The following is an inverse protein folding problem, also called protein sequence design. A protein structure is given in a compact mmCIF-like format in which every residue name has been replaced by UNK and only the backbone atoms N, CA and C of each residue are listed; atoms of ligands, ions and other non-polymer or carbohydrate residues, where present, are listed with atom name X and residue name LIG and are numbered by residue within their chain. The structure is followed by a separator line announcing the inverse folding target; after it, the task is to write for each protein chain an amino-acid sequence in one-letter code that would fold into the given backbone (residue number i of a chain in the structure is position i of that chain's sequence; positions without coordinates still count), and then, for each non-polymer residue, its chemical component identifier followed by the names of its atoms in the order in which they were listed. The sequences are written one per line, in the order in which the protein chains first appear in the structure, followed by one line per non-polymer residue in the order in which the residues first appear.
data_IF_242882149197
#
_entry.id   IF_242882149197
#
_cell.length_a   1.000
_cell.length_b   1.000
_cell.length_c   1.000
_cell.angle_alpha   90.00
_cell.angle_beta   90.00
_cell.angle_gamma   90.00
#
_symmetry.space_group_name_H-M   'P 1'
#
loop_
_entity.id
_entity.type
_entity.pdbx_description
1 polymer ?
#
# COMPACT_ATOMS: atom_id res chain seq x y z
N UNK A 1 -11.86 27.66 3.40
CA UNK A 1 -12.85 27.29 3.06
C UNK A 1 -12.88 25.92 2.11
N UNK A 2 -13.11 24.80 2.64
CA UNK A 2 -13.13 23.38 2.63
C UNK A 2 -13.27 23.05 1.31
N UNK A 3 -12.96 22.33 0.52
CA UNK A 3 -12.90 22.24 -0.90
C UNK A 3 -13.28 20.24 -0.73
N UNK A 4 -14.34 20.20 -1.29
CA UNK A 4 -14.81 19.26 -1.63
C UNK A 4 -14.88 18.25 -3.02
N UNK A 5 -14.06 17.28 -3.07
CA UNK A 5 -13.47 16.73 -4.43
C UNK A 5 -14.06 15.00 -4.47
N UNK A 6 -15.18 14.82 -6.00
CA UNK A 6 -15.41 13.35 -5.96
C UNK A 6 -14.71 12.77 -6.78
N UNK A 7 -13.67 12.13 -6.47
CA UNK A 7 -12.83 11.24 -6.77
C UNK A 7 -13.09 9.93 -7.21
N UNK A 8 -13.31 9.15 -8.42
CA UNK A 8 -13.21 8.05 -9.14
C UNK A 8 -11.56 7.32 -9.47
N UNK A 9 -11.56 6.16 -9.34
CA UNK A 9 -9.96 5.92 -10.18
C UNK A 9 -10.21 4.10 -10.94
N UNK A 10 -9.78 3.70 -11.82
CA UNK A 10 -10.02 2.30 -12.53
C UNK A 10 -8.94 1.86 -13.01
N UNK A 11 -8.32 1.16 -13.42
CA UNK A 11 -7.39 0.28 -14.07
C UNK A 11 -8.02 0.71 -15.77
N UNK A 12 -6.89 1.16 -16.37
CA UNK A 12 -7.21 1.53 -17.79
C UNK A 12 -6.26 0.16 -19.08
N UNK A 13 -7.04 -0.72 -19.40
CA UNK A 13 -6.30 -1.94 -20.12
C UNK A 13 -5.82 -1.23 -21.75
N UNK A 14 -6.01 -0.22 -22.05
CA UNK A 14 -5.62 0.46 -23.23
C UNK A 14 -6.07 1.82 -23.04
N UNK A 15 -4.80 2.77 -22.62
CA UNK A 15 -4.69 4.42 -22.39
C UNK A 15 -4.73 4.85 -23.44
N UNK A 16 -4.49 4.33 -24.49
CA UNK A 16 -4.32 5.51 -26.00
C UNK A 16 -6.15 5.42 -26.57
N UNK A 17 -6.45 3.86 -26.35
CA UNK A 17 -8.15 3.94 -27.11
C UNK A 17 -8.85 5.01 -26.05
N UNK A 18 -8.50 4.93 -24.77
CA UNK A 18 -9.28 6.09 -23.68
C UNK A 18 -9.03 7.62 -23.99
N UNK A 19 -7.84 7.73 -24.40
CA UNK A 19 -7.30 9.29 -24.81
C UNK A 19 -8.26 9.69 -25.95
N UNK A 20 -8.23 8.63 -27.07
CA UNK A 20 -8.83 9.07 -28.04
C UNK A 20 -10.43 9.30 -27.95
N UNK A 21 -11.11 8.53 -26.80
CA UNK A 21 -12.46 9.01 -26.54
C UNK A 21 -12.84 10.03 -25.61
N UNK A 22 -11.71 10.73 -24.56
CA UNK A 22 -11.87 11.42 -24.40
C UNK A 22 -12.06 12.78 -24.93
N UNK A 23 -10.66 12.77 -26.27
CA UNK A 23 -10.65 13.76 -27.14
C UNK A 23 -11.87 13.61 -28.03
N UNK A 24 -12.79 12.36 -28.28
CA UNK A 24 -13.91 12.25 -28.96
C UNK A 24 -15.50 13.12 -27.71
N UNK A 25 -15.13 12.98 -26.58
CA UNK A 25 -16.01 13.47 -25.71
C UNK A 25 -16.19 15.18 -25.79
N UNK A 26 -15.20 15.66 -26.38
CA UNK A 26 -14.96 17.19 -26.27
C UNK A 26 -13.65 17.76 -25.61
N UNK A 27 -13.02 16.74 -24.96
CA UNK A 27 -12.19 16.97 -23.17
C UNK A 27 -11.07 17.92 -24.29
N UNK A 28 -10.55 18.54 -23.36
CA UNK A 28 -9.35 19.56 -23.46
C UNK A 28 -8.36 19.01 -23.26
N UNK A 29 -7.28 18.74 -24.03
CA UNK A 29 -5.51 18.13 -23.13
C UNK A 29 -5.52 19.06 -22.68
N UNK A 30 -4.57 18.46 -21.39
CA UNK A 30 -3.98 19.83 -20.18
C UNK A 30 -3.02 19.52 -20.19
N UNK A 31 -2.13 18.49 -21.11
CA UNK A 31 -0.33 18.15 -21.33
C UNK A 31 -0.43 16.88 -20.28
N UNK A 32 1.01 16.19 -20.37
CA UNK A 32 1.79 15.34 -19.79
C UNK A 32 2.60 15.93 -18.88
N UNK A 33 2.64 15.32 -17.39
CA UNK A 33 3.35 15.60 -16.65
C UNK A 33 4.44 13.94 -15.85
N UNK A 34 5.15 14.16 -15.53
CA UNK A 34 6.21 13.57 -15.03
C UNK A 34 6.20 13.65 -13.46
N UNK A 35 6.23 12.66 -12.29
CA UNK A 35 5.94 13.19 -10.92
C UNK A 35 6.19 11.81 -10.45
N UNK A 36 7.22 12.03 -9.02
CA UNK A 36 7.56 11.01 -8.57
C UNK A 36 7.54 11.21 -6.78
N UNK A 37 6.55 10.68 -6.33
CA UNK A 37 6.03 10.66 -4.89
C UNK A 37 7.20 9.40 -4.29
N UNK A 38 8.01 9.77 -3.59
CA UNK A 38 8.57 9.09 -2.13
C UNK A 38 7.51 9.45 -1.13
N UNK A 39 7.30 8.24 -0.44
CA UNK A 39 6.73 8.03 1.11
C UNK A 39 7.50 7.32 1.97
N UNK A 40 7.63 8.06 2.88
CA UNK A 40 8.83 7.75 4.42
C UNK A 40 7.86 7.58 5.73
N UNK A 41 8.28 6.63 6.39
CA UNK A 41 7.49 6.03 7.77
C UNK A 41 7.35 7.38 8.23
N UNK A 42 5.57 7.53 8.63
CA UNK A 42 5.42 8.47 9.81
C UNK A 42 4.81 7.96 11.07
N UNK A 43 4.78 8.60 12.16
CA UNK A 43 3.98 7.91 13.28
C UNK A 43 2.31 8.15 13.67
N UNK A 44 2.38 9.05 12.93
CA UNK A 44 0.81 9.27 12.11
C UNK A 44 0.81 9.37 10.41
N UNK A 45 -0.49 9.70 10.19
CA UNK A 45 -0.81 10.21 8.97
C UNK A 45 0.25 9.38 8.09
N UNK A 46 0.29 10.14 7.03
CA UNK A 46 1.18 9.86 5.99
C UNK A 46 2.60 10.85 5.49
N UNK A 47 3.62 10.52 5.00
CA UNK A 47 4.30 12.09 4.48
C UNK A 47 4.96 11.53 3.43
N UNK A 48 5.17 12.55 2.48
CA UNK A 48 5.81 12.00 1.10
C UNK A 48 6.32 13.44 0.47
N UNK A 49 7.25 13.19 -0.17
CA UNK A 49 8.02 14.14 -1.18
C UNK A 49 7.55 13.72 -2.25
N UNK A 50 6.86 14.92 -3.03
CA UNK A 50 6.80 14.87 -4.47
C UNK A 50 7.78 15.49 -4.85
N UNK A 51 8.31 15.24 -6.41
CA UNK A 51 9.10 15.67 -6.90
C UNK A 51 7.99 15.69 -8.19
N UNK A 52 8.16 17.21 -9.11
CA UNK A 52 8.06 16.86 -10.41
C UNK A 52 8.78 18.28 -11.15
N UNK A 53 8.05 18.71 -12.13
CA UNK A 53 8.41 19.85 -13.11
C UNK A 53 8.73 20.90 -12.76
N UNK A 54 8.02 21.69 -11.51
CA UNK A 54 7.73 22.54 -10.20
C UNK A 54 8.12 22.68 -9.46
N UNK A 55 9.05 21.77 -9.38
CA UNK A 55 10.53 21.44 -7.75
C UNK A 55 9.45 20.37 -6.62
N UNK A 56 10.41 21.00 -5.80
CA UNK A 56 10.04 19.34 -4.57
C UNK A 56 8.85 19.68 -4.19
N UNK A 57 7.92 19.42 -3.32
CA UNK A 57 7.15 19.54 -1.81
C UNK A 57 7.00 18.66 -1.00
N UNK A 58 7.16 18.54 0.20
CA UNK A 58 6.90 17.91 1.32
C UNK A 58 5.32 17.92 2.15
N UNK A 59 4.92 16.69 1.66
CA UNK A 59 3.08 16.74 2.12
C UNK A 59 3.29 15.99 3.13
N UNK A 60 2.29 16.64 4.46
CA UNK A 60 2.21 15.81 4.95
C UNK A 60 0.60 15.70 5.13
N UNK A 61 -0.22 14.58 5.25
CA UNK A 61 -1.51 14.31 5.35
C UNK A 61 -2.08 13.06 5.90
N UNK A 62 -3.15 13.41 6.93
CA UNK A 62 -3.71 12.46 7.16
C UNK A 62 -5.31 12.15 5.84
N UNK A 63 -5.60 10.64 5.88
CA UNK A 63 -6.51 10.42 4.91
C UNK A 63 -7.19 9.06 6.22
N UNK A 64 -8.41 9.75 6.46
CA UNK A 64 -9.44 8.79 7.12
C UNK A 64 -9.91 7.43 6.36
N UNK A 65 -9.74 5.86 6.51
CA UNK A 65 -9.94 5.01 5.59
C UNK A 65 -11.16 4.98 5.38
N UNK A 66 -12.23 5.77 5.22
CA UNK A 66 -13.61 6.20 5.31
C UNK A 66 -13.49 6.42 3.81
N UNK A 67 -14.92 5.77 2.96
CA UNK A 67 -14.98 5.84 1.16
C UNK A 67 -15.91 7.20 1.20
N UNK A 68 -16.02 7.57 2.58
CA UNK A 68 -16.69 9.28 2.21
C UNK A 68 -15.85 9.94 1.86
N UNK A 69 -16.12 10.76 1.15
CA UNK A 69 -15.25 12.05 1.00
C UNK A 69 -15.32 12.98 2.46
N UNK A 70 -13.90 12.41 3.18
CA UNK A 70 -13.60 13.71 3.96
C UNK A 70 -12.80 14.39 3.95
N UNK A 71 -12.87 15.60 4.58
CA UNK A 71 -11.87 16.64 4.75
C UNK A 71 -10.45 16.35 4.87
N UNK A 72 -9.75 16.51 3.88
CA UNK A 72 -8.27 15.87 4.46
C UNK A 72 -7.53 16.97 4.53
N UNK A 73 -6.87 17.01 5.35
CA UNK A 73 -6.11 17.42 6.38
C UNK A 73 -4.51 17.60 5.82
N UNK A 74 -4.03 18.34 4.96
CA UNK A 74 -3.01 18.56 4.71
C UNK A 74 -1.83 19.57 4.59
N UNK A 75 -0.61 19.26 5.03
CA UNK A 75 0.25 20.80 5.57
C UNK A 75 1.47 20.25 4.03
N UNK A 76 1.86 21.07 3.35
CA UNK A 76 2.64 21.22 2.03
C UNK A 76 3.48 22.35 2.53
N UNK A 77 4.79 21.84 2.02
CA UNK A 77 6.19 22.54 2.56
C UNK A 77 6.74 22.67 0.92
N UNK A 78 7.44 23.57 0.44
CA UNK A 78 8.30 23.56 -1.05
C UNK A 78 9.37 23.40 -0.37
N UNK A 79 10.33 21.96 -1.03
CA UNK A 79 11.23 21.55 -1.52
C UNK A 79 12.38 22.23 -2.26
N UNK A 80 13.58 22.77 -2.22
CA UNK A 80 14.30 23.56 -2.75
C UNK A 80 15.20 22.25 -3.05
N UNK A 81 15.83 21.24 -2.58
CA UNK A 81 16.70 20.52 -2.90
C UNK A 81 16.25 18.84 -2.67
N UNK A 82 15.63 18.69 -3.12
CA UNK A 82 14.83 17.11 -3.12
C UNK A 82 15.79 16.02 -3.26
N UNK A 83 17.09 15.46 -3.43
CA UNK A 83 17.89 14.28 -3.42
C UNK A 83 18.45 14.85 -1.87
N UNK A 84 18.79 16.06 -1.57
CA UNK A 84 19.58 15.52 0.04
C UNK A 84 18.27 15.77 1.25
N UNK A 85 17.26 15.59 0.57
CA UNK A 85 16.17 15.89 1.51
C UNK A 85 15.59 14.20 1.59
N UNK A 86 15.50 14.00 0.84
CA UNK A 86 15.01 12.23 0.52
C UNK A 86 15.91 11.52 1.24
N UNK A 87 17.33 12.02 0.87
CA UNK A 87 18.69 10.84 2.13
C UNK A 87 18.78 11.06 3.45
N UNK A 88 18.12 12.58 3.82
CA UNK A 88 18.10 12.66 5.04
C UNK A 88 16.61 12.18 5.63
N UNK A 89 15.45 12.42 5.10
CA UNK A 89 14.44 11.44 5.25
C UNK A 89 14.68 9.73 5.51
N UNK A 90 14.81 9.12 4.49
CA UNK A 90 15.44 8.15 4.15
C UNK A 90 16.20 7.21 5.37
N UNK A 91 17.42 8.25 5.36
CA UNK A 91 18.63 7.65 6.61
C UNK A 91 17.63 8.00 8.23
N UNK A 92 16.79 8.61 8.59
CA UNK A 92 16.09 9.26 9.59
C UNK A 92 14.78 8.07 9.71
N UNK A 93 13.89 8.18 8.60
CA UNK A 93 12.59 7.65 8.99
C UNK A 93 12.57 6.02 8.16
N UNK A 94 13.30 5.88 7.04
CA UNK A 94 12.98 5.32 6.37
C UNK A 94 11.88 5.54 5.14
N UNK A 95 12.54 4.79 3.82
CA UNK A 95 11.39 5.08 2.60
C UNK A 95 10.15 3.78 2.93
N UNK A 96 9.00 4.31 2.51
CA UNK A 96 8.14 2.92 2.64
C UNK A 96 8.03 2.98 1.07
N UNK A 97 7.70 3.75 0.19
CA UNK A 97 7.48 3.38 -1.12
C UNK A 97 7.84 4.68 -1.88
N UNK A 98 8.21 4.27 -3.08
CA UNK A 98 8.45 5.09 -4.05
C UNK A 98 7.53 5.06 -5.11
N UNK A 99 6.57 6.26 -5.84
CA UNK A 99 5.56 6.06 -6.93
C UNK A 99 6.09 6.88 -8.16
N UNK A 100 6.31 6.37 -8.69
CA UNK A 100 6.83 7.05 -10.30
C UNK A 100 5.96 6.99 -11.00
N UNK A 101 5.41 8.15 -11.83
CA UNK A 101 4.25 8.08 -12.59
C UNK A 101 4.28 8.73 -13.67
N UNK A 102 3.78 8.93 -14.79
CA UNK A 102 3.39 9.73 -16.25
C UNK A 102 1.64 9.90 -16.26
N UNK A 103 1.74 11.03 -15.80
CA UNK A 103 -0.08 11.52 -16.53
C UNK A 103 -0.07 11.93 -17.24
N UNK A 104 -1.17 12.08 -18.39
CA UNK A 104 -2.00 12.53 -19.54
C UNK A 104 -3.15 12.97 -18.63
N UNK A 105 -3.04 14.48 -18.90
CA UNK A 105 -4.55 15.41 -18.16
C UNK A 105 -5.31 15.48 -19.48
N UNK A 106 -6.69 15.60 -18.85
CA UNK A 106 -7.76 15.97 -19.77
C UNK A 106 -8.58 16.66 -18.70
N UNK A 107 -9.41 17.76 -19.43
CA UNK A 107 -10.25 18.93 -18.81
C UNK A 107 -11.88 18.45 -19.73
N UNK A 108 -12.99 17.99 -18.91
CA UNK A 108 -14.30 17.98 -19.37
C UNK A 108 -15.14 18.66 -18.32
N UNK A 109 -15.59 19.37 -19.24
CA UNK A 109 -17.15 20.10 -17.85
C UNK A 109 -16.35 20.25 -16.31
N UNK A 110 -15.33 20.81 -16.65
CA UNK A 110 -14.91 21.02 -15.06
C UNK A 110 -14.50 19.67 -14.26
N UNK A 111 -14.70 18.27 -15.31
CA UNK A 111 -14.18 17.23 -14.27
C UNK A 111 -12.39 17.33 -15.05
N UNK A 112 -11.25 16.70 -13.80
CA UNK A 112 -9.92 16.21 -14.63
C UNK A 112 -10.14 15.03 -14.45
N UNK A 113 -9.52 14.47 -16.20
CA UNK A 113 -9.33 13.61 -16.14
C UNK A 113 -7.79 13.25 -15.91
N UNK A 114 -6.99 12.07 -15.97
CA UNK A 114 -6.07 11.70 -15.23
C UNK A 114 -5.67 10.00 -15.92
N UNK A 115 -4.85 9.92 -17.28
CA UNK A 115 -4.73 8.83 -17.31
C UNK A 115 -3.27 8.66 -17.40
N UNK A 116 -2.89 8.02 -15.93
CA UNK A 116 -1.96 7.14 -15.59
C UNK A 116 -1.02 6.11 -15.62
N UNK A 117 0.25 6.21 -16.07
CA UNK A 117 0.97 5.28 -16.28
C UNK A 117 2.07 5.37 -15.17
N UNK A 118 1.69 4.05 -14.13
CA UNK A 118 2.79 4.07 -12.92
C UNK A 118 3.42 2.87 -13.12
N UNK A 119 4.81 3.19 -12.67
CA UNK A 119 5.62 2.55 -12.49
C UNK A 119 5.37 0.99 -11.47
N UNK A 120 5.61 -0.37 -12.23
CA UNK A 120 4.94 -1.36 -11.76
C UNK A 120 3.54 -1.76 -11.19
N UNK A 121 2.72 -0.94 -11.70
CA UNK A 121 1.38 -1.00 -11.71
C UNK A 121 0.16 -0.91 -12.96
N UNK A 122 1.24 -0.33 -13.98
CA UNK A 122 0.49 -0.93 -15.19
C UNK A 122 -0.21 0.92 -15.35
N UNK A 123 -1.17 0.59 -16.16
CA UNK A 123 -2.17 2.15 -15.94
C UNK A 123 -3.64 2.30 -15.23
N UNK A 124 -4.16 3.26 -15.44
CA UNK A 124 -4.97 3.43 -14.61
C UNK A 124 -5.52 4.98 -15.25
N UNK A 125 -6.71 4.99 -15.20
CA UNK A 125 -7.92 6.58 -14.92
C UNK A 125 -8.56 6.41 -14.05
N UNK A 126 -8.07 8.49 -13.29
CA UNK A 126 -8.55 8.80 -12.37
C UNK A 126 -9.41 10.02 -12.86
N UNK A 127 -10.71 10.33 -12.09
CA UNK A 127 -12.03 11.38 -12.16
C UNK A 127 -11.55 12.51 -11.38
N UNK A 128 -11.24 13.82 -11.51
CA UNK A 128 -11.12 14.29 -9.90
C UNK A 128 -11.91 15.29 -10.41
N UNK A 129 -13.13 16.14 -9.85
CA UNK A 129 -14.27 16.96 -9.90
C UNK A 129 -14.17 17.64 -8.64
N UNK A 130 -13.19 18.67 -9.10
CA UNK A 130 -13.23 20.13 -8.07
C UNK A 130 -14.11 20.86 -8.04
N UNK A 131 -15.13 20.74 -6.43
CA UNK A 131 -16.13 21.60 -6.84
C UNK A 131 -16.11 23.11 -5.65
N UNK A 132 -16.14 24.39 -5.81
CA UNK A 132 -16.08 25.62 -5.43
C UNK A 132 -17.14 25.39 -4.31
N UNK A 133 -17.99 24.72 -4.57
CA UNK A 133 -19.42 25.09 -3.28
C UNK A 133 -19.83 23.34 -2.75
N UNK A 134 -20.16 22.91 -1.17
CA UNK A 134 -20.59 22.02 -0.79
C UNK A 134 -21.80 21.55 -1.41
N UNK A 135 -22.40 22.25 -1.87
CA UNK A 135 -23.99 22.00 -2.08
C UNK A 135 -23.95 20.98 -3.63
N UNK A 136 -22.83 21.53 -4.54
CA UNK A 136 -23.22 20.75 -5.79
C UNK A 136 -22.62 19.10 -6.03
N UNK A 137 -22.48 18.11 -4.54
CA UNK A 137 -22.08 17.06 -4.84
C UNK A 137 -22.56 16.00 -5.45
N UNK A 138 -24.53 16.35 -5.77
CA UNK A 138 -24.83 15.33 -6.54
C UNK A 138 -24.59 15.60 -8.05
N UNK A 139 -24.43 16.65 -8.38
CA UNK A 139 -24.03 16.74 -9.99
C UNK A 139 -22.41 16.46 -10.47
N UNK A 140 -21.75 16.48 -9.48
CA UNK A 140 -20.07 16.13 -9.73
C UNK A 140 -20.65 14.55 -9.97
N UNK A 141 -20.90 14.10 -8.90
CA UNK A 141 -21.20 12.48 -8.91
C UNK A 141 -22.11 11.95 -10.36
N UNK A 142 -23.03 12.90 -10.60
CA UNK A 142 -23.87 12.84 -11.56
C UNK A 142 -22.48 12.61 -12.94
N UNK A 143 -21.76 13.72 -13.32
CA UNK A 143 -20.95 14.16 -13.80
C UNK A 143 -19.74 12.60 -14.66
N UNK A 144 -18.95 12.82 -13.19
CA UNK A 144 -18.27 11.26 -12.65
C UNK A 144 -18.84 9.88 -12.99
N UNK A 145 -20.00 9.72 -13.11
CA UNK A 145 -20.63 8.56 -13.49
C UNK A 145 -21.27 8.89 -14.51
N UNK A 146 -21.53 9.74 -15.65
CA UNK A 146 -21.74 9.83 -16.71
C UNK A 146 -20.44 9.54 -17.81
N UNK A 147 -19.21 10.13 -17.43
CA UNK A 147 -17.86 10.32 -17.79
C UNK A 147 -17.57 8.24 -17.53
N UNK A 148 -17.62 7.78 -16.86
CA UNK A 148 -17.40 6.55 -16.53
C UNK A 148 -18.43 5.76 -17.55
N UNK A 149 -19.13 5.75 -17.44
CA UNK A 149 -20.43 5.21 -18.76
C UNK A 149 -19.65 5.09 -20.68
N UNK A 150 -19.40 6.81 -20.49
CA UNK A 150 -18.67 7.22 -21.73
C UNK A 150 -17.56 6.70 -22.01
N UNK A 151 -16.90 6.50 -21.18
CA UNK A 151 -15.38 5.72 -21.13
C UNK A 151 -15.68 4.18 -20.98
N UNK A 152 -16.91 3.54 -20.48
CA UNK A 152 -16.60 2.00 -20.73
C UNK A 152 -15.97 1.49 -19.55
N UNK A 153 -15.71 2.38 -18.46
CA UNK A 153 -15.13 2.05 -16.86
C UNK A 153 -16.14 0.81 -16.45
N UNK A 154 -15.74 -0.50 -16.60
CA UNK A 154 -16.53 -1.75 -15.48
C UNK A 154 -16.53 -1.51 -14.08
N UNK A 155 -17.36 -1.80 -13.27
CA UNK A 155 -17.52 -1.72 -11.70
C UNK A 155 -16.82 -2.57 -11.14
N UNK A 156 -15.48 -3.88 -12.11
CA UNK A 156 -14.67 -4.77 -11.21
C UNK A 156 -13.18 -3.46 -12.16
N UNK A 157 -12.77 -2.93 -13.23
CA UNK A 157 -11.95 -2.42 -13.06
C UNK A 157 -11.50 -1.31 -12.09
N UNK A 158 -12.69 -0.60 -11.05
CA UNK A 158 -12.88 0.33 -9.94
C UNK A 158 -11.69 -0.23 -9.04
N UNK A 159 -11.12 1.04 -8.16
CA UNK A 159 -9.68 1.07 -7.26
C UNK A 159 -10.14 2.13 -6.43
N UNK A 160 -10.08 1.46 -4.98
CA UNK A 160 -10.41 2.32 -3.86
C UNK A 160 -9.02 2.88 -3.52
N UNK A 161 -8.04 2.21 -3.39
CA UNK A 161 -6.60 2.58 -2.88
C UNK A 161 -6.00 3.59 -3.80
N UNK A 162 -5.03 4.15 -3.15
CA UNK A 162 -4.17 5.17 -3.52
C UNK A 162 -2.82 4.31 -4.20
N UNK A 163 -2.32 4.77 -5.27
CA UNK A 163 -1.09 4.25 -5.81
C UNK A 163 0.08 3.69 -4.49
N UNK A 164 -0.13 4.32 -3.55
CA UNK A 164 1.56 3.55 -2.72
C UNK A 164 0.76 3.02 -1.80
N UNK A 165 -0.35 3.03 -1.67
CA UNK A 165 -1.54 1.79 -0.79
C UNK A 165 -1.11 0.69 -2.01
N UNK A 166 -1.44 0.43 -3.21
CA UNK A 166 -1.16 -1.03 -4.28
C UNK A 166 0.29 -1.20 -4.16
N UNK A 167 1.04 -0.34 -4.38
CA UNK A 167 2.68 -0.57 -4.17
C UNK A 167 3.05 -1.08 -2.67
N UNK A 168 2.73 -0.33 -1.68
CA UNK A 168 2.51 -1.27 -0.05
C UNK A 168 1.77 -1.97 -0.16
N UNK A 169 0.27 -2.56 -0.77
CA UNK A 169 -0.32 -3.50 0.12
C UNK A 169 0.08 -4.52 -0.59
N UNK A 170 0.95 -4.56 -2.30
CA UNK A 170 2.02 -6.09 -2.50
C UNK A 170 1.84 -6.72 -1.93
N UNK A 171 2.49 -7.85 -2.03
CA UNK A 171 3.49 -8.64 -1.54
C UNK A 171 4.97 -8.50 -1.03
N UNK A 172 5.55 -7.82 -2.34
CA UNK A 172 6.67 -7.57 -2.79
C UNK A 172 7.67 -6.58 -1.50
N UNK A 173 6.69 -5.80 -1.44
CA UNK A 173 7.36 -4.52 -0.06
C UNK A 173 7.75 -5.35 1.14
N UNK A 174 6.66 -6.92 1.69
CA UNK A 174 6.51 -7.85 2.95
C UNK A 174 7.24 -8.54 2.46
N UNK A 175 7.58 -9.28 2.02
CA UNK A 175 8.88 -9.91 0.79
C UNK A 175 10.34 -9.76 1.00
N UNK A 176 10.60 -8.68 0.61
CA UNK A 176 11.51 -7.51 0.11
C UNK A 176 12.04 -7.63 2.09
N UNK A 177 11.07 -7.03 2.82
CA UNK A 177 11.44 -7.05 4.27
C UNK A 177 11.88 -7.96 5.08
N UNK A 178 11.08 -9.04 5.18
CA UNK A 178 11.21 -10.57 5.13
C UNK A 178 12.20 -11.24 4.88
N UNK A 179 12.65 -10.59 3.36
CA UNK A 179 14.28 -11.46 2.88
C UNK A 179 15.14 -10.50 3.21
N UNK A 180 15.06 -9.42 3.87
CA UNK A 180 16.19 -8.18 4.50
C UNK A 180 16.40 -8.68 6.23
N UNK A 181 15.45 -9.22 6.74
CA UNK A 181 15.10 -9.92 8.07
C UNK A 181 16.16 -10.82 8.04
N UNK A 182 15.40 -11.85 7.24
CA UNK A 182 16.45 -13.65 7.17
C UNK A 182 17.89 -13.34 6.80
N UNK A 183 18.38 -12.45 6.48
CA UNK A 183 19.79 -12.60 6.16
C UNK A 183 20.46 -12.53 7.63
N UNK A 184 19.71 -11.76 8.91
CA UNK A 184 20.32 -11.97 10.01
C UNK A 184 19.96 -13.05 11.03
N UNK A 185 18.91 -13.80 10.43
CA UNK A 185 18.60 -14.99 11.21
C UNK A 185 19.74 -15.75 11.89
N UNK A 186 19.70 -15.92 13.50
CA UNK A 186 20.51 -16.76 14.50
C UNK A 186 20.23 -18.29 14.10
N UNK A 187 21.05 -18.74 12.91
CA UNK A 187 20.12 -20.01 13.23
C UNK A 187 21.47 -21.29 13.27
N UNK A 188 22.33 -20.98 13.85
CA UNK A 188 23.52 -22.03 14.07
C UNK A 188 23.43 -23.55 13.96
N UNK A 189 22.44 -24.13 14.39
CA UNK A 189 22.10 -25.56 15.12
C UNK A 189 21.23 -26.19 13.84
N UNK A 190 20.63 -25.22 13.27
CA UNK A 190 19.69 -25.89 12.03
C UNK A 190 20.04 -25.49 10.46
N UNK A 191 20.96 -24.48 10.35
CA UNK A 191 21.38 -23.35 8.92
C UNK A 191 19.87 -23.18 8.27
N UNK A 192 18.66 -22.79 9.01
CA UNK A 192 17.64 -23.20 8.27
C UNK A 192 16.89 -21.31 8.37
N UNK A 193 17.22 -20.31 7.68
CA UNK A 193 16.96 -18.87 7.80
C UNK A 193 15.60 -18.97 7.44
N UNK A 194 15.11 -18.38 8.22
CA UNK A 194 13.55 -18.25 7.68
C UNK A 194 13.63 -15.96 8.56
N UNK A 195 12.68 -15.66 7.58
CA UNK A 195 12.55 -14.23 7.64
C UNK A 195 10.60 -13.88 7.67
N UNK A 196 10.30 -12.78 8.52
CA UNK A 196 9.06 -12.78 8.49
C UNK A 196 9.04 -11.45 8.43
N UNK A 197 7.91 -10.76 7.71
CA UNK A 197 6.96 -9.47 8.12
C UNK A 197 5.75 -9.70 8.45
N UNK A 198 5.38 -8.71 8.91
CA UNK A 198 4.07 -8.18 8.79
C UNK A 198 3.43 -6.55 8.92
N UNK A 199 2.45 -6.54 7.89
CA UNK A 199 1.81 -5.00 7.89
C UNK A 199 0.99 -5.00 8.98
N UNK A 200 1.43 -3.96 9.42
CA UNK A 200 0.28 -3.18 10.93
C UNK A 200 -0.65 -2.46 10.01
N UNK A 201 -1.67 -1.85 11.01
CA UNK A 201 -3.04 -1.13 10.67
C UNK A 201 -2.58 0.01 9.68
N UNK A 202 -1.70 1.13 10.25
CA UNK A 202 -0.52 1.94 9.80
C UNK A 202 -0.28 1.39 8.39
N UNK A 203 -0.30 0.64 7.74
CA UNK A 203 0.41 0.37 6.78
C UNK A 203 2.19 0.12 7.13
N UNK A 204 2.70 0.39 8.09
CA UNK A 204 4.09 0.60 8.28
C UNK A 204 4.51 -1.86 8.30
N UNK A 205 5.64 -1.97 7.75
CA UNK A 205 6.26 -3.13 7.88
C UNK A 205 6.64 -3.13 8.84
N UNK A 206 6.83 -4.64 9.51
CA UNK A 206 7.59 -4.88 10.98
C UNK A 206 8.03 -6.43 10.45
N UNK A 207 9.72 -6.65 10.56
CA UNK A 207 10.21 -7.49 10.16
C UNK A 207 10.78 -8.43 11.29
N UNK A 208 10.85 -9.83 11.30
CA UNK A 208 11.28 -10.39 12.15
C UNK A 208 12.24 -11.30 11.92
N UNK A 209 13.38 -12.14 12.05
CA UNK A 209 14.16 -13.72 11.85
C UNK A 209 13.98 -14.54 12.62
N UNK A 210 14.01 -15.67 12.32
CA UNK A 210 13.89 -16.46 13.44
C UNK A 210 15.52 -16.69 14.46
N UNK A 211 15.56 -16.97 15.55
CA UNK A 211 16.22 -16.81 16.16
C UNK A 211 16.32 -18.82 17.24
N UNK A 212 17.87 -19.18 16.61
CA UNK A 212 17.48 -20.62 17.47
C UNK A 212 17.93 -20.45 19.49
N UNK A 213 17.93 -21.48 20.00
CA UNK A 213 18.72 -21.54 21.40
C UNK A 213 18.58 -23.37 21.65
N UNK A 214 20.02 -23.42 22.31
CA UNK A 214 20.07 -24.57 22.55
C UNK A 214 19.31 -25.08 23.55
N UNK A 215 18.21 -24.30 24.50
CA UNK A 215 17.53 -24.60 25.37
C UNK A 215 16.11 -24.84 24.89
N UNK A 216 15.50 -25.83 24.48
CA UNK A 216 14.09 -25.84 23.69
C UNK A 216 12.93 -25.47 25.20
N UNK A 217 12.07 -24.62 24.83
CA UNK A 217 11.64 -24.04 23.75
C UNK A 217 11.92 -22.54 23.43
N UNK A 218 13.09 -22.07 24.23
CA UNK A 218 13.45 -21.03 24.24
C UNK A 218 13.67 -20.60 23.12
N UNK A 219 13.99 -21.12 21.82
CA UNK A 219 13.70 -20.52 20.37
C UNK A 219 13.05 -19.32 19.93
N UNK A 220 13.03 -18.63 18.57
CA UNK A 220 11.64 -17.50 18.33
C UNK A 220 11.35 -17.78 17.27
N UNK A 221 10.31 -18.11 16.65
CA UNK A 221 9.86 -18.18 14.85
C UNK A 221 10.15 -16.47 14.47
N UNK A 222 10.16 -16.34 13.23
CA UNK A 222 10.21 -15.62 12.46
C UNK A 222 9.65 -14.43 12.65
N UNK A 223 7.98 -15.14 12.01
CA UNK A 223 6.67 -14.35 12.53
C UNK A 223 6.41 -13.75 14.17
N UNK A 224 6.80 -14.46 15.04
CA UNK A 224 6.77 -14.16 16.36
C UNK A 224 7.75 -13.05 16.98
N UNK A 225 9.09 -13.04 15.85
CA UNK A 225 9.99 -11.75 16.34
C UNK A 225 9.46 -10.73 14.95
N UNK A 226 8.69 -11.00 14.38
CA UNK A 226 7.80 -9.97 13.89
C UNK A 226 6.85 -8.86 14.45
N UNK A 227 6.02 -10.22 15.13
CA UNK A 227 4.87 -9.61 15.74
C UNK A 227 5.36 -8.98 17.12
N UNK A 228 6.67 -9.26 17.99
CA UNK A 228 6.94 -8.71 19.06
C UNK A 228 7.46 -7.37 18.22
N UNK A 229 8.03 -7.06 17.09
CA UNK A 229 8.53 -5.87 16.86
C UNK A 229 7.25 -4.94 16.84
N UNK A 230 6.27 -5.41 16.17
CA UNK A 230 4.84 -4.83 16.05
C UNK A 230 4.19 -4.18 17.49
N UNK A 231 4.69 -5.01 18.27
CA UNK A 231 3.90 -4.93 19.79
C UNK A 231 4.70 -3.88 20.18
N UNK A 232 6.25 -4.02 20.05
CA UNK A 232 7.39 -2.89 20.31
C UNK A 232 6.88 -1.26 19.94
N UNK A 233 6.91 -1.00 18.82
CA UNK A 233 6.36 -0.27 18.04
C UNK A 233 4.45 0.67 18.40
N UNK A 234 3.98 -0.61 19.30
CA UNK A 234 2.62 -0.09 20.02
C UNK A 234 1.97 -0.33 18.68
N UNK A 235 1.94 -1.08 18.10
CA UNK A 235 0.25 -1.65 17.46
C UNK A 235 0.18 -3.10 17.65
N UNK A 236 -1.06 -3.59 17.30
CA UNK A 236 -1.42 -4.57 18.00
C UNK A 236 -2.30 -5.47 16.96
N UNK A 237 -2.37 -5.23 15.80
CA UNK A 237 -2.91 -5.55 14.43
C UNK A 237 -2.47 -5.83 13.09
N UNK A 238 -3.03 -6.70 12.41
CA UNK A 238 -2.05 -6.80 11.36
C UNK A 238 -2.90 -6.65 10.08
N UNK A 239 -2.69 -6.28 8.84
CA UNK A 239 -3.53 -6.70 7.17
C UNK A 239 -2.60 -7.33 6.37
N UNK A 240 -1.36 -7.38 6.44
CA UNK A 240 -1.14 -8.96 6.07
C UNK A 240 0.62 -9.58 6.48
N UNK A 241 0.71 -10.70 5.74
CA UNK A 241 1.78 -11.31 6.31
C UNK A 241 3.11 -11.94 5.10
N UNK A 242 4.04 -11.79 4.99
CA UNK A 242 5.27 -12.65 4.68
C UNK A 242 6.27 -13.48 5.35
N UNK A 243 6.12 -14.31 4.98
CA UNK A 243 7.25 -15.44 5.17
C UNK A 243 7.81 -16.14 4.03
N UNK A 244 9.42 -16.04 4.16
CA UNK A 244 10.34 -16.36 3.21
C UNK A 244 11.50 -16.98 4.14
N UNK A 245 11.64 -18.69 3.32
CA UNK A 245 13.26 -19.10 3.57
C UNK A 245 13.86 -19.20 2.50
N UNK A 246 15.15 -19.85 2.52
CA UNK A 246 15.50 -20.00 1.33
C UNK A 246 15.86 -21.60 0.83
N UNK A 247 15.70 -22.17 1.48
CA UNK A 247 15.70 -23.88 1.21
C UNK A 247 13.91 -24.29 1.04
N UNK A 248 12.94 -23.60 0.99
CA UNK A 248 12.05 -24.10 0.99
C UNK A 248 11.39 -22.91 -0.63
N UNK A 249 10.17 -23.65 -1.24
CA UNK A 249 9.72 -22.67 -2.47
C UNK A 249 8.84 -21.76 -1.65
N UNK A 250 8.19 -22.48 -0.76
CA UNK A 250 7.08 -22.28 0.32
C UNK A 250 7.09 -22.39 1.52
N UNK A 251 7.19 -21.16 2.43
CA UNK A 251 7.89 -21.52 3.30
C UNK A 251 6.62 -21.18 4.48
N UNK A 252 5.27 -22.06 4.58
CA UNK A 252 4.38 -21.63 5.69
C UNK A 252 4.67 -21.93 7.28
N UNK A 253 3.68 -21.18 7.61
CA UNK A 253 4.42 -20.91 9.13
C UNK A 253 3.75 -22.27 10.10
N UNK A 254 4.52 -21.74 11.45
CA UNK A 254 4.57 -23.15 12.24
C UNK A 254 3.20 -23.44 12.89
N UNK A 255 2.52 -24.30 13.27
CA UNK A 255 1.54 -24.24 13.51
C UNK A 255 0.63 -23.10 15.16
N UNK A 256 1.72 -22.80 16.03
CA UNK A 256 2.23 -21.66 16.98
C UNK A 256 2.25 -20.59 16.11
N UNK A 257 3.17 -20.08 15.15
CA UNK A 257 2.61 -19.25 14.47
C UNK A 257 1.74 -18.49 13.80
N UNK A 258 1.20 -19.69 13.31
CA UNK A 258 -0.38 -19.82 12.53
C UNK A 258 -1.64 -19.00 13.37
N UNK A 259 -1.42 -19.91 15.06
CA UNK A 259 -2.28 -19.25 16.11
C UNK A 259 -2.32 -17.59 16.67
N UNK A 260 -0.71 -17.60 16.56
CA UNK A 260 -0.36 -16.25 17.15
C UNK A 260 -0.69 -15.06 16.26
N UNK A 261 -0.49 -15.29 14.39
CA UNK A 261 -0.92 -14.50 13.28
C UNK A 261 -2.51 -14.36 13.44
N UNK A 262 -3.07 -15.68 13.76
CA UNK A 262 -4.89 -15.77 13.79
C UNK A 262 -5.28 -14.58 15.06
N UNK A 263 -4.63 -14.09 15.97
CA UNK A 263 -5.10 -13.13 16.61
C UNK A 263 -4.62 -12.00 16.96
N UNK A 264 -3.74 -11.45 15.94
CA UNK A 264 -3.25 -10.08 15.10
C UNK A 264 -3.83 -9.52 14.24
N UNK A 265 -4.34 -11.05 13.36
CA UNK A 265 -5.22 -10.48 11.74
C UNK A 265 -6.08 -11.29 11.90
N UNK A 266 -7.23 -11.22 11.07
CA UNK A 266 -8.79 -12.05 10.33
C UNK A 266 -7.95 -13.16 9.89
N UNK A 267 -9.20 -13.70 9.19
CA UNK A 267 -9.17 -14.84 8.57
C UNK A 267 -9.07 -14.60 7.40
N UNK A 268 -9.60 -13.70 6.56
CA UNK A 268 -8.96 -12.93 5.14
C UNK A 268 -7.59 -12.31 5.18
N UNK A 269 -6.90 -12.43 6.41
CA UNK A 269 -5.45 -11.78 6.26
C UNK A 269 -4.57 -12.42 5.57
N UNK A 270 -4.09 -12.06 4.21
CA UNK A 270 -3.28 -12.54 3.12
C UNK A 270 -1.88 -12.81 4.05
N UNK A 271 -1.75 -13.92 3.77
CA UNK A 271 0.39 -14.80 3.44
C UNK A 271 0.61 -15.36 2.63
N UNK A 272 1.79 -14.23 2.53
CA UNK A 272 2.30 -14.59 1.24
C UNK A 272 3.93 -15.26 1.33
N UNK A 273 3.98 -16.60 1.00
CA UNK A 273 4.74 -17.37 1.25
C UNK A 273 5.71 -17.37 0.03
N UNK A 274 6.63 -17.40 0.07
CA UNK A 274 7.66 -17.52 -0.65
C UNK A 274 9.27 -17.78 -0.22
N UNK A 275 10.29 -17.30 -1.28
CA UNK A 275 11.44 -17.53 -1.08
C UNK A 275 12.36 -16.38 -2.12
N UNK A 276 13.63 -15.95 -1.66
CA UNK A 276 14.22 -15.12 -2.36
C UNK A 276 13.86 -14.85 -3.86
N UNK A 277 13.81 -14.20 -4.50
CA UNK A 277 13.62 -14.04 -6.08
C UNK A 277 12.63 -14.84 -6.91
N UNK A 278 11.87 -15.39 -5.69
CA UNK A 278 10.75 -16.91 -6.35
C UNK A 278 9.68 -16.23 -6.48
N UNK A 279 8.72 -16.58 -7.51
CA UNK A 279 7.21 -16.48 -7.34
C UNK A 279 6.16 -16.47 -6.06
N UNK A 280 5.92 -15.63 -4.78
CA UNK A 280 5.27 -16.03 -3.58
C UNK A 280 3.85 -16.80 -3.95
N UNK A 281 3.68 -17.95 -3.20
CA UNK A 281 2.45 -18.26 -3.14
C UNK A 281 1.40 -17.33 -2.33
N UNK A 282 0.58 -16.90 -2.36
CA UNK A 282 -0.62 -16.53 -1.55
C UNK A 282 -1.59 -17.32 -0.56
N UNK A 283 -2.04 -17.40 0.05
CA UNK A 283 -3.02 -17.94 1.08
C UNK A 283 -3.74 -16.60 1.87
N UNK A 284 -4.36 -16.93 2.84
CA UNK A 284 -4.76 -16.62 3.74
C UNK A 284 -4.58 -17.39 5.17
N UNK A 285 -4.73 -16.53 6.79
CA UNK A 285 -4.91 -17.31 7.42
C UNK A 285 -5.80 -18.32 7.82
N UNK A 286 -7.12 -17.85 7.32
CA UNK A 286 -8.22 -18.63 7.87
C UNK A 286 -7.87 -20.14 6.49
N UNK A 287 -7.22 -20.62 5.34
CA UNK A 287 -7.10 -21.25 4.61
C UNK A 287 -5.21 -21.67 5.60
N UNK A 288 -4.73 -21.30 6.06
CA UNK A 288 -3.79 -21.82 6.51
C UNK A 288 -3.83 -22.41 7.99
N UNK A 289 -4.81 -22.11 8.99
CA UNK A 289 -5.63 -22.36 10.60
C UNK A 289 -7.37 -22.34 10.25
N UNK A 290 -7.56 -23.55 9.34
CA UNK A 290 -8.94 -23.81 9.50
C UNK A 290 -9.36 -23.88 11.31
N UNK A 291 -10.46 -23.93 11.27
CA UNK A 291 -10.63 -23.73 12.69
C UNK A 291 -9.89 -23.30 14.37
N UNK A 292 -9.53 -22.02 13.69
CA UNK A 292 -8.72 -21.12 14.77
C UNK A 292 -9.50 -20.65 15.70
N UNK A 293 -9.38 -20.55 17.30
CA UNK A 293 -10.16 -19.92 17.87
C UNK A 293 -9.62 -18.64 18.36
N UNK A 294 -10.49 -17.66 18.50
CA UNK A 294 -9.79 -16.07 19.33
C UNK A 294 -9.75 -16.09 20.93
N UNK A 295 -9.80 -14.96 21.45
CA UNK A 295 -10.42 -14.24 22.91
C UNK A 295 -11.73 -14.60 23.06
N UNK A 296 -12.88 -14.97 22.01
CA UNK A 296 -14.21 -15.03 22.47
C UNK A 296 -14.37 -16.49 22.95
N UNK A 297 -13.41 -17.43 22.44
CA UNK A 297 -13.19 -19.20 23.17
C UNK A 297 -13.60 -18.71 24.55
N UNK A 298 -12.43 -17.90 25.73
CA UNK A 298 -11.80 -17.68 26.72
C UNK A 298 -12.92 -17.39 27.65
N UNK A 299 -14.19 -16.73 26.82
CA UNK A 299 -15.21 -15.80 27.43
C UNK A 299 -16.27 -17.01 28.04
N UNK A 300 -16.91 -16.82 29.47
CA UNK A 300 -17.49 -17.80 30.34
C UNK A 300 -18.44 -17.33 30.19
#
# INVERSE_FOLDING_TARGET
MARVNVELKARDPDPEATAARCTALGALSGGELHQTDTYFMARTGRLKLREGSGGGELIAYSRPDDVAATESMYVRAPVAAVDPVVEALDSTLGTTVVVSKRRQLFLWEGVRIHLDEVDELGSFIEFEAVLPDAGDLATARAKVDRLRRELGIEDDALVSAGYADLLMDGPEALLRAASAAMANAYAPYSEFKVGAAVRGRSGAIYAGANVENVAYPQGQCAEASALGALVAAGETAITAVAVVAEKLEHCPPCGGCRQRLSEFGGRDTPVYLGRPGGEPLTVTLGELLPGSFGPEALQR
#
